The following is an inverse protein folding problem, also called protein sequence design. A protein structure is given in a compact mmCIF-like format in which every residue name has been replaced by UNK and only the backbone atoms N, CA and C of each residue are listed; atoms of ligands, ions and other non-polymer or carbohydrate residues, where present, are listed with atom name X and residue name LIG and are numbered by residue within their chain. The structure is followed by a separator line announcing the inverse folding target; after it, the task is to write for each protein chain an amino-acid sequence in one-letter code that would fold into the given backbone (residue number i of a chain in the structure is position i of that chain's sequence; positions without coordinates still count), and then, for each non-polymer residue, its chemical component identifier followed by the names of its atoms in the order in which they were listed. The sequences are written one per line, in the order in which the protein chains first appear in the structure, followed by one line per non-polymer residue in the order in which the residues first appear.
data_IF_169837443928
#
_entry.id   IF_169837443928
#
_cell.length_a   1.000
_cell.length_b   1.000
_cell.length_c   1.000
_cell.angle_alpha   90.00
_cell.angle_beta   90.00
_cell.angle_gamma   90.00
#
_symmetry.space_group_name_H-M   'P 1'
#
loop_
_entity.id
_entity.type
_entity.pdbx_description
1 polymer ?
#
# COMPACT_ATOMS: atom_id res chain seq x y z
N UNK A 1 -6.89 15.87 10.26
CA UNK A 1 -5.95 14.93 10.50
C UNK A 1 -5.26 13.67 9.72
N UNK A 2 -4.20 13.74 8.73
CA UNK A 2 -4.10 12.66 7.88
C UNK A 2 -3.39 11.63 8.95
N UNK A 3 -5.06 10.53 8.54
CA UNK A 3 -4.62 8.70 9.29
C UNK A 3 -4.24 8.68 10.64
N UNK A 4 -4.28 7.51 10.98
CA UNK A 4 -3.86 7.29 12.58
C UNK A 4 -2.40 6.69 12.62
N UNK A 5 -1.68 6.68 13.39
CA UNK A 5 -0.74 6.04 13.56
C UNK A 5 -0.80 4.61 14.19
N UNK A 6 -0.33 3.75 13.49
CA UNK A 6 -0.04 2.51 14.14
C UNK A 6 1.10 2.37 14.51
N UNK A 7 1.38 1.55 15.84
CA UNK A 7 2.31 0.93 16.70
C UNK A 7 3.02 -0.24 16.01
N UNK A 8 1.96 -1.30 16.25
CA UNK A 8 2.04 -2.61 16.36
C UNK A 8 1.65 -2.97 15.00
N UNK A 9 2.50 -3.29 13.84
CA UNK A 9 2.43 -3.84 12.77
C UNK A 9 2.95 -5.67 12.77
N UNK A 10 3.47 -5.84 13.77
CA UNK A 10 3.74 -7.64 13.87
C UNK A 10 2.79 -8.26 13.60
N UNK A 11 3.11 -9.39 12.73
CA UNK A 11 2.07 -10.65 12.60
C UNK A 11 0.77 -9.79 11.75
N UNK A 12 1.17 -8.59 11.15
CA UNK A 12 -0.17 -8.22 10.44
C UNK A 12 0.57 -8.43 8.71
N UNK A 13 -0.88 -8.40 7.81
CA UNK A 13 -0.72 -8.00 6.43
C UNK A 13 -1.23 -6.76 6.12
N UNK A 14 -0.32 -5.97 4.82
CA UNK A 14 -0.03 -4.81 4.30
C UNK A 14 -0.50 -5.02 2.68
N UNK A 15 -1.99 -4.40 2.21
CA UNK A 15 -1.99 -4.99 0.70
C UNK A 15 -2.03 -3.45 0.61
N UNK A 16 -1.44 -3.33 -0.75
CA UNK A 16 -1.03 -1.86 -1.82
C UNK A 16 -1.65 -2.48 -3.29
N UNK A 17 -2.59 -1.53 -3.18
CA UNK A 17 -3.38 -1.60 -4.50
C UNK A 17 -2.55 -0.28 -6.04
N UNK A 18 -2.11 -0.52 -7.14
CA UNK A 18 -1.68 0.51 -7.49
C UNK A 18 -2.15 0.59 -9.62
N UNK A 19 -2.40 1.64 -9.50
CA UNK A 19 -2.55 1.55 -11.03
C UNK A 19 -1.57 2.43 -11.71
N UNK A 20 -0.89 1.39 -12.18
CA UNK A 20 0.27 1.72 -13.36
C UNK A 20 1.32 2.51 -12.92
N UNK A 21 1.45 2.40 -11.44
CA UNK A 21 2.75 3.06 -10.76
C UNK A 21 3.54 2.10 -10.39
N UNK A 22 4.38 1.39 -11.06
CA UNK A 22 5.51 0.19 -10.46
C UNK A 22 6.33 1.08 -9.12
N UNK A 23 7.53 1.88 -10.28
CA UNK A 23 8.02 2.80 -9.47
C UNK A 23 7.84 3.47 -7.91
N UNK A 24 6.56 4.04 -7.86
CA UNK A 24 6.22 4.71 -6.90
C UNK A 24 5.92 3.54 -5.93
N UNK A 25 4.88 2.71 -6.30
CA UNK A 25 5.05 1.29 -5.28
C UNK A 25 6.62 0.70 -4.38
N UNK A 26 7.17 0.37 -5.97
CA UNK A 26 8.46 -0.17 -5.21
C UNK A 26 9.17 1.40 -3.94
N UNK A 27 9.19 2.59 -3.96
CA UNK A 27 9.21 3.36 -2.97
C UNK A 27 9.18 3.25 -1.85
N UNK A 28 7.28 3.32 -2.12
CA UNK A 28 6.55 3.01 -0.62
C UNK A 28 6.95 1.86 -0.12
N UNK A 29 7.08 0.67 -0.51
CA UNK A 29 7.64 -0.53 -0.08
C UNK A 29 8.56 -0.67 0.79
N UNK A 30 9.60 0.24 0.10
CA UNK A 30 11.11 0.34 0.86
C UNK A 30 10.76 1.36 1.85
N UNK A 31 10.28 2.65 2.25
CA UNK A 31 9.94 3.01 3.33
C UNK A 31 9.03 2.21 4.35
N UNK A 32 8.28 1.47 3.97
CA UNK A 32 7.47 0.67 4.62
C UNK A 32 8.68 -0.35 5.56
N UNK A 33 9.45 -0.94 4.93
CA UNK A 33 10.09 -2.26 5.19
C UNK A 33 11.14 -1.44 6.28
N UNK A 34 11.45 -0.06 6.77
CA UNK A 34 12.02 0.70 6.91
C UNK A 34 11.53 0.89 8.29
N UNK A 35 10.19 1.20 8.38
CA UNK A 35 9.57 2.10 9.12
C UNK A 35 8.67 1.21 9.59
N UNK A 36 8.34 -0.32 9.63
CA UNK A 36 6.86 -0.94 9.95
C UNK A 36 7.90 -2.51 9.99
N UNK A 37 7.26 -3.51 10.71
CA UNK A 37 7.42 -5.07 10.53
C UNK A 37 6.17 -5.63 10.02
N UNK A 38 5.80 -5.59 9.15
CA UNK A 38 4.49 -5.89 8.52
C UNK A 38 5.26 -7.54 7.96
N UNK A 39 4.35 -8.93 8.29
CA UNK A 39 5.27 -9.93 8.28
C UNK A 39 4.64 -10.31 6.51
N UNK A 40 3.34 -9.41 6.22
CA UNK A 40 3.23 -9.49 4.89
C UNK A 40 2.79 -8.48 3.99
N UNK A 41 3.88 -8.01 2.93
CA UNK A 41 3.35 -7.13 2.04
C UNK A 41 2.89 -7.13 0.62
N UNK A 42 1.52 -7.68 0.41
CA UNK A 42 0.76 -7.71 -0.54
C UNK A 42 0.88 -6.77 -2.00
N UNK A 43 1.24 -6.90 -3.07
CA UNK A 43 0.80 -5.84 -4.18
C UNK A 43 -0.11 -6.23 -5.24
N UNK A 44 -0.48 -5.21 -5.31
CA UNK A 44 -1.65 -5.87 -6.70
C UNK A 44 -2.05 -4.83 -7.39
N UNK A 45 -1.70 -5.20 -8.92
CA UNK A 45 -1.50 -4.15 -9.82
C UNK A 45 -3.39 -3.75 -9.86
N UNK A 46 -3.80 -2.83 -9.68
CA UNK A 46 -5.65 -2.77 -10.33
C UNK A 46 -5.43 -2.92 -11.78
N UNK A 47 -6.74 -3.64 -12.49
CA UNK A 47 -6.89 -3.23 -13.53
C UNK A 47 -8.66 -3.28 -13.46
N UNK A 48 -9.22 -2.65 -14.61
CA UNK A 48 -10.80 -2.92 -14.86
C UNK A 48 -11.15 -1.26 -14.11
N UNK A 49 -12.72 -1.67 -14.07
CA UNK A 49 -13.63 -0.30 -13.42
C UNK A 49 -12.75 0.46 -11.79
N UNK A 50 -11.94 -0.04 -11.60
CA UNK A 50 -11.12 0.29 -10.60
C UNK A 50 -9.69 1.27 -11.27
N UNK A 51 -9.67 1.11 -11.98
CA UNK A 51 -8.83 2.00 -12.82
C UNK A 51 -9.30 3.35 -13.25
N UNK A 52 -10.68 3.40 -12.94
CA UNK A 52 -11.43 4.84 -13.50
C UNK A 52 -11.77 5.25 -12.12
N UNK A 53 -12.11 5.14 -10.84
CA UNK A 53 -11.66 5.80 -9.61
C UNK A 53 -10.74 6.09 -9.40
N UNK A 54 -9.66 5.49 -8.96
CA UNK A 54 -7.91 6.01 -9.06
C UNK A 54 -7.55 6.58 -10.17
N UNK A 55 -7.44 8.01 -10.08
CA UNK A 55 -6.22 8.69 -10.88
C UNK A 55 -5.38 8.23 -11.54
N UNK A 56 -4.55 8.27 -12.62
CA UNK A 56 -3.43 7.32 -12.90
C UNK A 56 -2.31 7.35 -12.32
N UNK A 57 -1.40 7.03 -11.90
CA UNK A 57 -1.01 6.43 -10.95
C UNK A 57 -1.26 6.52 -9.11
N UNK A 58 -2.21 6.52 -8.95
CA UNK A 58 -3.01 6.39 -7.63
C UNK A 58 -2.69 5.03 -7.13
N UNK A 59 -1.94 4.81 -5.77
CA UNK A 59 -1.82 4.00 -4.69
C UNK A 59 -2.81 4.19 -3.49
N UNK A 60 -3.66 2.75 -3.65
CA UNK A 60 -4.34 2.50 -2.23
C UNK A 60 -3.64 1.24 -1.58
N UNK A 61 -3.91 1.72 0.05
CA UNK A 61 -3.27 1.19 1.19
C UNK A 61 -3.98 0.68 1.57
N UNK A 62 -4.42 -0.86 2.31
CA UNK A 62 -5.17 -0.91 3.50
C UNK A 62 -4.59 -2.34 4.62
N UNK A 63 -4.29 -2.04 5.54
CA UNK A 63 -3.66 -3.10 6.72
C UNK A 63 -4.85 -2.81 8.00
N UNK A 64 -4.41 -4.19 8.88
CA UNK A 64 -5.36 -4.41 9.65
C UNK A 64 -5.17 -3.46 10.85
N UNK A 65 -6.13 -3.57 11.50
CA UNK A 65 -5.63 -1.86 12.74
C UNK A 65 -5.42 -2.46 13.92
#
# INVERSE_FOLDING_TARGET
SIGTFVQDTAGKTIVIAHVRAPEKVERVVENIKKLYNFSVIEIVQARGLSSGYAADKGIVIAFEQ
#
